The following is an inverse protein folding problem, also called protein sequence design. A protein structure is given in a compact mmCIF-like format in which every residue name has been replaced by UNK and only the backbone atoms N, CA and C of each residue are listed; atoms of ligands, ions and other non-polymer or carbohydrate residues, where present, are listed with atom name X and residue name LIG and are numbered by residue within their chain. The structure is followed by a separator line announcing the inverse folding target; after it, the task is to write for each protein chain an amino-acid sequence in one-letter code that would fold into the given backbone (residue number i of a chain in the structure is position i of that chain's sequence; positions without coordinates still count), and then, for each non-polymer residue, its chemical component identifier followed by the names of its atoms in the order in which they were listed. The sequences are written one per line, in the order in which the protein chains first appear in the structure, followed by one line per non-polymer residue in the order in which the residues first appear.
data_IF_757694814853
#
_entry.id   IF_757694814853
#
_cell.length_a   1.000
_cell.length_b   1.000
_cell.length_c   1.000
_cell.angle_alpha   90.00
_cell.angle_beta   90.00
_cell.angle_gamma   90.00
#
_symmetry.space_group_name_H-M   'P 1'
#
loop_
_entity.id
_entity.type
_entity.pdbx_description
1 polymer ?
#
# COMPACT_ATOMS: atom_id res chain seq x y z
N UNK A 1 -13.94 3.34 1.78
CA UNK A 1 -13.46 3.77 0.60
C UNK A 1 -14.05 2.81 -0.64
N UNK A 2 -14.10 3.44 -1.86
CA UNK A 2 -15.27 3.12 -2.79
C UNK A 2 -13.90 2.00 -3.90
N UNK A 3 -14.63 0.94 -4.52
CA UNK A 3 -13.70 0.02 -5.48
C UNK A 3 -13.02 1.06 -6.24
N UNK A 4 -13.63 2.24 -7.40
CA UNK A 4 -13.21 2.77 -8.20
C UNK A 4 -12.32 3.79 -7.80
N UNK A 5 -12.57 4.35 -6.53
CA UNK A 5 -11.26 5.32 -6.06
C UNK A 5 -9.85 4.58 -5.56
N UNK A 6 -10.20 3.31 -5.17
CA UNK A 6 -8.84 2.32 -4.71
C UNK A 6 -8.67 2.52 -6.79
N UNK A 7 -8.96 1.70 -7.64
CA UNK A 7 -8.67 1.16 -9.27
C UNK A 7 -7.55 2.88 -9.74
N UNK A 8 -8.53 3.87 -9.39
CA UNK A 8 -7.73 5.43 -9.44
C UNK A 8 -6.09 5.53 -8.36
N UNK A 9 -6.18 5.24 -7.59
CA UNK A 9 -4.49 5.61 -6.68
C UNK A 9 -4.12 3.99 -6.91
N UNK A 10 -4.11 2.92 -7.11
CA UNK A 10 -3.24 1.79 -8.15
C UNK A 10 -2.75 2.32 -9.53
N UNK A 11 -3.69 3.20 -10.07
CA UNK A 11 -3.43 3.78 -11.55
C UNK A 11 -2.62 5.22 -11.22
N UNK A 12 -2.13 5.14 -10.51
CA UNK A 12 -1.37 6.26 -10.20
C UNK A 12 -0.19 6.34 -9.51
N UNK A 13 -0.02 5.10 -8.56
CA UNK A 13 0.92 4.43 -8.20
C UNK A 13 1.77 4.01 -8.56
N UNK A 14 3.20 4.91 -8.53
CA UNK A 14 4.66 4.68 -8.71
C UNK A 14 4.70 4.09 -10.05
N UNK A 15 5.21 2.74 -10.12
CA UNK A 15 5.65 1.81 -10.85
C UNK A 15 4.41 1.38 -11.50
N UNK A 16 2.85 0.68 -10.69
CA UNK A 16 2.01 0.18 -11.42
C UNK A 16 1.68 0.63 -12.22
N UNK A 17 1.30 2.05 -13.08
CA UNK A 17 0.82 2.62 -14.00
C UNK A 17 1.65 2.47 -15.26
N UNK A 18 2.88 1.97 -14.73
CA UNK A 18 4.31 1.71 -16.40
C UNK A 18 3.82 0.34 -16.27
N UNK A 19 3.77 -0.70 -15.51
CA UNK A 19 3.67 -2.01 -15.59
C UNK A 19 2.20 -2.82 -16.23
N UNK A 20 1.36 -2.03 -15.53
CA UNK A 20 -0.20 -3.06 -15.67
C UNK A 20 -0.95 -2.04 -16.50
N UNK A 21 -1.66 -2.56 -17.58
CA UNK A 21 -3.15 -1.89 -18.22
C UNK A 21 -3.99 -1.42 -17.10
N UNK A 22 -4.87 -1.35 -17.29
CA UNK A 22 -6.42 -0.82 -16.83
C UNK A 22 -7.00 -2.26 -16.36
N UNK A 23 -7.39 -2.76 -16.91
CA UNK A 23 -7.74 -4.22 -16.74
C UNK A 23 -7.25 -4.89 -16.02
N UNK A 24 -5.96 -4.97 -16.02
CA UNK A 24 -5.33 -5.38 -15.43
C UNK A 24 -5.04 -4.99 -13.73
N UNK A 25 -4.96 -3.48 -13.74
CA UNK A 25 -5.35 -3.30 -12.39
C UNK A 25 -6.81 -3.28 -11.73
N UNK A 26 -7.38 -3.13 -12.48
CA UNK A 26 -8.93 -3.68 -12.42
C UNK A 26 -9.55 -4.81 -11.43
N UNK A 27 -8.29 -5.91 -12.46
CA UNK A 27 -8.59 -7.17 -11.86
C UNK A 27 -7.51 -7.38 -10.91
N UNK A 28 -6.51 -7.06 -10.38
CA UNK A 28 -5.74 -6.42 -9.62
C UNK A 28 -6.59 -5.96 -7.98
N UNK A 29 -7.16 -5.21 -7.86
CA UNK A 29 -8.17 -4.27 -7.04
C UNK A 29 -9.20 -5.60 -6.49
N UNK A 30 -9.74 -6.44 -7.52
CA UNK A 30 -10.99 -7.29 -7.49
C UNK A 30 -10.20 -8.49 -6.05
N UNK A 31 -8.83 -8.38 -5.93
CA UNK A 31 -8.69 -9.41 -5.33
C UNK A 31 -7.43 -8.84 -3.85
N UNK A 32 -8.10 -7.58 -3.79
CA UNK A 32 -6.95 -6.83 -2.77
C UNK A 32 -8.66 -6.52 -2.01
N UNK A 33 -7.93 -6.63 -0.30
CA UNK A 33 -9.25 -6.62 0.57
C UNK A 33 -8.66 -5.06 1.23
N UNK A 34 -9.18 -4.27 1.41
CA UNK A 34 -9.11 -2.52 2.05
C UNK A 34 -9.27 -2.83 3.65
N UNK A 35 -8.58 -2.75 4.72
CA UNK A 35 -8.15 -2.60 5.71
C UNK A 35 -8.04 -1.50 6.45
N UNK A 36 -8.12 -1.27 7.67
CA UNK A 36 -8.07 0.09 8.28
C UNK A 36 -6.98 -0.29 9.39
N UNK A 37 -5.78 0.04 10.03
CA UNK A 37 -4.78 -0.10 10.76
C UNK A 37 -4.89 1.23 11.75
N UNK A 38 -4.86 0.44 13.69
CA UNK A 38 -4.82 1.67 14.17
C UNK A 38 -3.21 2.46 14.32
N UNK A 39 -3.51 3.54 14.79
CA UNK A 39 -1.95 4.07 14.81
C UNK A 39 -0.60 3.01 15.78
N UNK A 40 0.46 2.88 15.21
CA UNK A 40 1.43 2.14 16.00
C UNK A 40 1.21 0.70 15.72
N UNK A 41 0.49 0.43 14.68
CA UNK A 41 0.34 -1.21 14.50
C UNK A 41 1.72 -1.64 13.69
N UNK A 42 2.14 -2.42 14.37
CA UNK A 42 3.48 -3.19 13.65
C UNK A 42 3.14 -4.44 11.97
N UNK A 43 3.01 -3.47 10.89
CA UNK A 43 2.33 -4.43 9.98
C UNK A 43 3.15 -5.63 9.41
N UNK A 44 4.57 -5.29 9.26
CA UNK A 44 5.61 -6.38 8.99
C UNK A 44 6.71 -6.10 9.83
N UNK A 45 7.44 -7.36 9.90
CA UNK A 45 8.84 -7.00 10.70
C UNK A 45 9.61 -7.90 9.90
N UNK A 46 11.24 -7.13 10.44
CA UNK A 46 12.26 -7.69 9.50
C UNK A 46 12.62 -8.88 9.99
N UNK A 47 12.99 -10.11 9.08
CA UNK A 47 13.73 -11.21 9.66
C UNK A 47 12.11 -12.34 9.94
N UNK A 48 11.00 -11.69 9.82
CA UNK A 48 9.91 -12.77 9.29
C UNK A 48 9.64 -12.91 7.97
N UNK A 49 8.93 -14.04 7.50
CA UNK A 49 8.29 -13.85 6.38
C UNK A 49 6.81 -13.65 6.26
N UNK A 50 6.59 -12.82 5.25
CA UNK A 50 5.29 -12.61 4.72
C UNK A 50 5.17 -12.36 3.55
N UNK A 51 3.94 -12.88 3.53
CA UNK A 51 3.05 -13.12 1.96
C UNK A 51 2.14 -11.87 1.61
N UNK A 52 2.01 -10.77 2.31
CA UNK A 52 1.33 -9.71 2.35
C UNK A 52 2.33 -8.48 1.39
N UNK A 53 1.40 -7.64 0.17
CA UNK A 53 1.61 -6.85 -0.07
C UNK A 53 0.44 -5.81 0.32
N UNK A 54 1.13 -4.58 0.87
CA UNK A 54 -0.14 -3.23 1.31
C UNK A 54 -0.03 -2.04 0.45
N UNK A 55 -0.88 -1.59 0.14
CA UNK A 55 -0.74 -0.20 -0.55
C UNK A 55 -1.36 0.77 0.19
N UNK A 56 -0.44 1.62 0.34
CA UNK A 56 -1.02 2.80 1.24
C UNK A 56 -2.19 3.53 0.79
N UNK A 57 -2.93 3.67 1.40
CA UNK A 57 -4.49 4.77 0.41
C UNK A 57 -4.14 6.20 1.31
N UNK A 58 -4.22 5.75 2.41
CA UNK A 58 -4.11 7.30 3.23
C UNK A 58 -3.20 6.80 4.87
N UNK A 59 -2.65 8.01 5.04
CA UNK A 59 -2.07 8.21 6.53
C UNK A 59 -0.28 8.04 5.94
N UNK A 60 -0.02 7.70 6.95
CA UNK A 60 1.86 7.32 7.15
C UNK A 60 2.09 6.14 7.77
N UNK A 61 3.22 5.86 6.82
CA UNK A 61 3.99 4.35 7.41
C UNK A 61 5.40 4.77 7.92
N UNK A 62 5.61 4.35 8.37
CA UNK A 62 7.34 4.20 8.81
C UNK A 62 8.06 3.15 8.82
N UNK A 63 9.25 2.76 7.73
CA UNK A 63 10.15 1.65 7.35
C UNK A 63 11.23 2.34 8.81
N UNK A 64 11.45 1.16 9.73
CA UNK A 64 12.22 1.48 10.82
C UNK A 64 13.01 0.22 10.53
N UNK A 65 14.51 0.26 10.44
CA UNK A 65 15.60 -0.77 10.68
C UNK A 65 16.43 -0.49 11.39
N UNK A 66 16.41 -1.17 12.71
CA UNK A 66 16.95 -0.98 14.11
C UNK A 66 16.25 0.37 14.30
N UNK A 67 17.38 1.23 15.16
CA UNK A 67 17.03 2.04 15.18
C UNK A 67 16.94 3.76 14.30
N UNK A 68 16.97 3.18 12.95
CA UNK A 68 17.18 4.17 11.66
C UNK A 68 15.67 4.36 11.33
N UNK A 69 15.34 5.21 11.22
CA UNK A 69 13.81 5.41 10.10
C UNK A 69 14.33 5.64 8.82
N UNK A 70 13.77 5.08 8.24
CA UNK A 70 14.61 4.96 6.21
C UNK A 70 13.74 5.39 5.34
N UNK A 71 12.28 5.45 5.88
CA UNK A 71 11.23 6.35 4.90
C UNK A 71 9.88 6.81 5.55
N UNK A 72 9.42 7.90 5.67
CA UNK A 72 8.13 8.36 5.66
C UNK A 72 7.60 8.47 4.62
N UNK A 73 6.56 7.32 4.22
CA UNK A 73 5.25 7.41 3.16
C UNK A 73 3.77 8.61 3.50
N UNK A 74 3.82 9.39 2.53
CA UNK A 74 2.82 10.18 3.15
C UNK A 74 1.52 10.39 1.96
N UNK A 75 0.70 9.74 1.75
CA UNK A 75 -0.21 10.08 1.03
C UNK A 75 -1.03 11.23 1.74
N UNK A 76 -1.07 12.53 1.20
CA UNK A 76 -1.93 13.47 1.36
C UNK A 76 -2.41 13.69 0.21
N UNK A 77 -4.21 13.98 0.20
CA UNK A 77 -5.08 14.50 -0.63
C UNK A 77 -4.10 15.73 -1.01
#
# INVERSE_FOLDING_TARGET
MDRNALIEILQQEGNLKHCFSHDEIESLAAHLSIETVQAETVLMKKGEPSCSMVFILDGLVQVIDGDRQLAIENQAQ
#
